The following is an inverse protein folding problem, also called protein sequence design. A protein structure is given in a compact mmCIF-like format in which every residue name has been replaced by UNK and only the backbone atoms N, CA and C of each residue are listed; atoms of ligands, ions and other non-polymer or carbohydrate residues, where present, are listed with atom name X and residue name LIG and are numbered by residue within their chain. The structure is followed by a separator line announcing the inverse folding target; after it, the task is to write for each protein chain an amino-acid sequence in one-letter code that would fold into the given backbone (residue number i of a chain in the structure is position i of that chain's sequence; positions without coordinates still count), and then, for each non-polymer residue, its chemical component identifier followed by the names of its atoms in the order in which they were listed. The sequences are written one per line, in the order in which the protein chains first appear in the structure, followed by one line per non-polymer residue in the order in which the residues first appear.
data_IF_187574478391
#
_entry.id   IF_187574478391
#
_cell.length_a   1.000
_cell.length_b   1.000
_cell.length_c   1.000
_cell.angle_alpha   90.00
_cell.angle_beta   90.00
_cell.angle_gamma   90.00
#
_symmetry.space_group_name_H-M   'P 1'
#
loop_
_entity.id
_entity.type
_entity.pdbx_description
1 polymer ?
#
# COMPACT_ATOMS: atom_id res chain seq x y z
N UNK A 1 -9.26 -2.33 4.47
CA UNK A 1 -8.55 -0.86 4.58
C UNK A 1 -9.82 0.03 4.66
N UNK A 2 -10.38 1.10 5.44
CA UNK A 2 -11.52 1.35 4.79
C UNK A 2 -11.50 2.76 6.16
N UNK A 3 -10.44 3.96 4.88
CA UNK A 3 -10.59 5.29 5.51
C UNK A 3 -11.91 6.34 5.43
N UNK A 4 -11.39 7.33 5.72
CA UNK A 4 -12.13 8.66 5.65
C UNK A 4 -12.14 9.14 4.12
N UNK A 5 -12.59 10.52 3.58
CA UNK A 5 -12.40 11.00 1.89
C UNK A 5 -11.48 11.28 2.23
N UNK A 6 -10.62 11.15 0.95
CA UNK A 6 -9.13 11.88 0.75
C UNK A 6 -9.48 13.46 0.70
N UNK A 7 -8.32 14.26 1.60
CA UNK A 7 -7.92 15.59 1.64
C UNK A 7 -7.41 16.08 0.03
N UNK A 8 -8.11 17.19 -0.12
CA UNK A 8 -7.85 17.95 -1.24
C UNK A 8 -7.45 19.90 -0.73
N UNK A 9 -6.11 20.14 -1.05
CA UNK A 9 -6.17 21.89 -0.71
C UNK A 9 -6.25 22.11 -1.84
N UNK A 10 -6.78 23.27 -1.72
CA UNK A 10 -7.22 24.53 -2.73
C UNK A 10 -5.89 24.71 -3.94
N UNK A 11 -5.85 24.75 -5.22
CA UNK A 11 -4.85 25.13 -6.29
C UNK A 11 -5.05 26.57 -7.11
N UNK A 12 -5.71 27.81 -6.29
CA UNK A 12 -6.16 28.93 -6.70
C UNK A 12 -4.36 29.14 -6.61
N UNK A 13 -4.26 29.91 -8.17
CA UNK A 13 -3.14 31.03 -8.64
C UNK A 13 -2.10 29.70 -8.42
N UNK A 14 -1.96 28.35 -8.26
CA UNK A 14 -0.74 27.44 -8.24
C UNK A 14 -0.38 27.08 -9.84
N UNK A 15 0.82 26.68 -10.11
CA UNK A 15 1.00 26.18 -11.68
C UNK A 15 0.63 24.57 -11.14
N UNK A 16 0.72 23.69 -12.32
CA UNK A 16 -0.07 22.66 -12.37
C UNK A 16 1.20 21.81 -11.53
N UNK A 17 2.54 21.79 -11.40
CA UNK A 17 3.39 21.00 -10.85
C UNK A 17 2.93 21.51 -8.90
N UNK A 18 2.67 22.65 -9.24
CA UNK A 18 2.48 23.25 -7.05
C UNK A 18 1.26 22.73 -6.83
N UNK A 19 -0.30 22.00 -7.88
CA UNK A 19 -1.04 21.31 -7.65
C UNK A 19 -0.73 20.46 -7.65
N UNK A 20 0.23 19.69 -8.28
CA UNK A 20 0.38 18.08 -7.97
C UNK A 20 0.78 17.71 -6.71
N UNK A 21 2.23 18.47 -6.54
CA UNK A 21 2.73 18.31 -5.13
C UNK A 21 2.32 18.39 -3.63
N UNK A 22 1.24 19.78 -4.14
CA UNK A 22 0.29 20.02 -3.02
C UNK A 22 -1.07 18.88 -2.52
N UNK A 23 -1.34 18.60 -3.80
CA UNK A 23 -2.59 17.47 -3.66
C UNK A 23 -1.75 16.19 -3.91
N UNK A 24 -0.42 16.01 -3.72
CA UNK A 24 0.36 14.74 -4.05
C UNK A 24 -0.42 13.31 -3.69
N UNK A 25 -1.32 12.94 -2.87
CA UNK A 25 -2.30 11.88 -2.62
C UNK A 25 -2.88 11.44 -3.93
N UNK A 26 -3.64 12.86 -4.81
CA UNK A 26 -4.42 12.28 -5.73
C UNK A 26 -3.15 12.26 -7.38
N UNK A 27 -2.38 11.71 -6.95
CA UNK A 27 -1.49 11.77 -8.08
C UNK A 27 -0.75 10.60 -8.23
N UNK A 28 -0.86 9.85 -9.18
CA UNK A 28 -0.40 8.43 -9.09
C UNK A 28 1.09 7.83 -8.99
N UNK A 29 1.95 8.93 -9.61
CA UNK A 29 3.64 8.78 -9.68
C UNK A 29 3.89 9.80 -8.40
N UNK A 30 3.03 10.19 -7.67
CA UNK A 30 3.66 10.71 -5.93
C UNK A 30 3.54 9.63 -5.41
N UNK A 31 2.01 9.09 -5.28
CA UNK A 31 1.48 8.25 -4.12
C UNK A 31 1.87 6.73 -4.55
N UNK A 32 1.45 6.73 -5.70
CA UNK A 32 1.21 4.98 -5.88
C UNK A 32 0.04 4.84 -5.69
N UNK A 33 -1.22 5.69 -5.32
CA UNK A 33 -2.42 5.33 -5.15
C UNK A 33 -2.70 5.34 -4.14
N UNK A 34 -3.80 4.98 -3.37
CA UNK A 34 -4.32 5.02 -1.80
C UNK A 34 -3.82 3.50 -1.64
N UNK A 35 -4.10 2.75 -2.35
CA UNK A 35 -3.83 1.22 -2.03
C UNK A 35 -2.28 0.97 -1.73
N UNK A 36 -1.49 1.74 -2.66
CA UNK A 36 0.12 1.50 -2.16
C UNK A 36 0.64 2.23 -1.18
N UNK A 37 -0.35 3.26 -1.06
CA UNK A 37 0.55 4.23 0.45
C UNK A 37 -0.67 4.32 1.32
N UNK A 38 -1.56 3.68 1.77
CA UNK A 38 -2.29 3.43 2.87
C UNK A 38 -2.34 1.70 2.62
N UNK A 39 -2.79 0.84 2.10
CA UNK A 39 -2.96 -0.24 2.56
C UNK A 39 -1.89 -1.32 2.12
N UNK A 40 -1.07 -0.62 2.17
CA UNK A 40 0.81 -1.63 1.84
C UNK A 40 1.00 -1.56 3.46
N UNK A 41 0.16 -1.04 4.48
CA UNK A 41 1.02 -1.46 5.97
C UNK A 41 -0.32 -2.72 6.25
N UNK A 42 -1.36 -3.25 6.05
CA UNK A 42 -2.11 -4.48 5.99
C UNK A 42 -1.54 -5.52 5.01
N UNK A 43 -1.15 -5.14 4.13
CA UNK A 43 -0.33 -5.77 3.08
C UNK A 43 0.77 -6.90 3.67
N UNK A 44 1.86 -5.73 4.37
CA UNK A 44 3.29 -5.84 4.39
C UNK A 44 3.00 -7.06 5.63
N UNK A 45 1.75 -6.58 7.15
CA UNK A 45 1.48 -7.66 7.96
C UNK A 45 0.84 -8.98 7.36
N UNK A 46 0.36 -9.27 5.91
CA UNK A 46 -0.18 -10.16 4.99
C UNK A 46 1.27 -11.35 4.52
N UNK A 47 2.14 -10.21 4.04
CA UNK A 47 3.55 -11.16 3.87
C UNK A 47 4.21 -11.50 4.75
N UNK A 48 4.13 -10.59 5.95
CA UNK A 48 4.89 -10.94 7.16
C UNK A 48 4.63 -12.44 7.57
N UNK A 49 3.11 -12.83 7.80
CA UNK A 49 2.52 -13.60 7.90
C UNK A 49 2.69 -14.81 7.20
N UNK A 50 2.41 -15.07 5.94
CA UNK A 50 2.74 -16.04 4.88
C UNK A 50 4.14 -16.19 4.67
N UNK A 51 5.57 -15.22 5.23
CA UNK A 51 6.47 -15.18 5.06
C UNK A 51 7.18 -15.73 3.29
N UNK A 52 6.60 -14.80 2.94
CA UNK A 52 6.54 -14.50 0.62
C UNK A 52 5.88 -12.96 0.52
N UNK A 53 6.59 -13.36 -0.76
CA UNK A 53 5.44 -12.38 -1.34
C UNK A 53 4.71 -12.97 -2.19
N UNK A 54 3.58 -12.43 -3.29
CA UNK A 54 2.63 -13.64 -3.61
C UNK A 54 3.16 -13.60 -5.35
N UNK A 55 2.87 -14.45 -5.84
CA UNK A 55 3.54 -15.03 -7.30
C UNK A 55 2.21 -14.20 -8.36
N UNK A 56 1.41 -13.59 -7.86
CA UNK A 56 0.18 -13.23 -9.26
C UNK A 56 -0.79 -12.20 -7.97
N UNK A 57 -1.80 -11.63 -9.14
CA UNK A 57 -2.99 -10.89 -8.91
C UNK A 57 -3.72 -10.64 -9.53
N UNK A 58 -5.26 -10.49 -8.90
CA UNK A 58 -6.07 -9.55 -9.64
C UNK A 58 -7.07 -8.86 -9.12
N UNK A 59 -7.87 -8.17 -9.65
CA UNK A 59 -8.58 -7.12 -9.00
C UNK A 59 -9.28 -6.72 -9.80
N UNK A 60 -9.81 -5.82 -8.82
CA UNK A 60 -11.19 -4.35 -9.77
C UNK A 60 -11.41 -3.26 -8.28
N UNK A 61 -11.32 -2.38 -8.87
CA UNK A 61 -11.36 -0.82 -8.65
C UNK A 61 -11.97 0.08 -9.30
N UNK A 62 -12.78 1.12 -8.56
CA UNK A 62 -12.91 2.38 -9.16
C UNK A 62 -12.70 3.76 -8.45
N UNK A 63 -12.96 4.99 -9.79
CA UNK A 63 -12.72 6.18 -9.16
C UNK A 63 -14.88 6.42 -9.15
N UNK A 64 -14.66 6.43 -7.92
CA UNK A 64 -16.61 6.56 -7.99
C UNK A 64 -16.78 7.28 -7.29
N UNK A 65 -16.20 7.93 -6.20
CA UNK A 65 -16.99 9.19 -5.21
C UNK A 65 -16.21 10.48 -5.53
N UNK A 66 -14.60 9.93 -5.67
CA UNK A 66 -14.12 11.32 -6.25
C UNK A 66 -14.39 12.62 -7.58
N UNK A 67 -14.92 11.90 -8.11
CA UNK A 67 -15.93 13.06 -9.18
C UNK A 67 -14.70 13.49 -9.67
N UNK A 68 -15.05 15.02 -9.80
CA UNK A 68 -14.22 15.97 -10.84
C UNK A 68 -13.22 16.77 -9.90
N UNK A 69 -12.99 16.18 -8.70
CA UNK A 69 -12.02 16.42 -8.18
C UNK A 69 -10.35 16.64 -9.18
N UNK A 70 -9.26 17.18 -8.91
CA UNK A 70 -8.18 16.85 -10.13
C UNK A 70 -7.70 15.40 -9.29
N UNK A 71 -7.05 15.16 -9.89
CA UNK A 71 -6.17 13.79 -10.06
C UNK A 71 -6.68 12.35 -10.78
N UNK A 72 -6.25 11.44 -9.95
CA UNK A 72 -5.77 10.38 -10.90
C UNK A 72 -6.39 8.95 -10.54
N UNK A 73 -6.33 9.48 -8.74
CA UNK A 73 -6.31 8.08 -7.96
C UNK A 73 -7.43 7.65 -8.11
N UNK A 74 -7.78 6.03 -7.78
CA UNK A 74 -9.06 5.71 -7.64
C UNK A 74 -9.60 6.29 -5.98
N UNK A 75 -10.93 5.20 -5.84
CA UNK A 75 -11.17 5.44 -4.06
C UNK A 75 -11.71 4.31 -3.81
N UNK A 76 -11.82 3.14 -4.31
CA UNK A 76 -11.65 1.74 -3.62
C UNK A 76 -11.36 0.88 -4.90
N UNK A 77 -10.28 -0.05 -3.84
CA UNK A 77 -10.03 -1.59 -5.07
C UNK A 77 -10.63 -2.73 -3.77
N UNK A 78 -10.61 -3.51 -4.95
CA UNK A 78 -10.88 -4.97 -4.20
C UNK A 78 -9.75 -5.98 -5.00
N UNK A 79 -9.23 -6.44 -3.98
CA UNK A 79 -7.71 -7.18 -4.80
C UNK A 79 -7.74 -8.84 -4.05
N UNK A 80 -7.27 -9.69 -5.15
CA UNK A 80 -6.48 -11.05 -4.27
C UNK A 80 -5.07 -11.47 -5.25
N UNK A 81 -4.41 -11.88 -4.06
CA UNK A 81 -3.08 -11.92 -4.52
C UNK A 81 -3.30 -13.80 -3.77
N UNK A 82 -2.27 -14.22 -4.95
CA UNK A 82 -1.78 -15.65 -4.90
C UNK A 82 -0.74 -15.80 -4.70
N UNK A 83 -0.24 -16.62 -3.50
CA UNK A 83 0.94 -17.22 -3.13
C UNK A 83 1.72 -18.46 -3.25
N UNK A 84 3.03 -18.85 -4.12
CA UNK A 84 2.82 -20.16 -4.56
C UNK A 84 2.64 -21.12 -3.18
N UNK A 85 2.88 -21.22 -2.41
CA UNK A 85 2.02 -22.15 -1.67
C UNK A 85 0.65 -22.27 -1.46
N UNK A 86 -0.16 -21.64 -2.43
CA UNK A 86 -1.74 -21.58 -2.95
C UNK A 86 -2.25 -20.68 -2.08
N UNK A 87 -1.92 -20.07 -0.78
CA UNK A 87 -2.68 -19.46 -0.09
C UNK A 87 -3.17 -18.43 -0.66
N UNK A 88 -4.02 -17.60 0.01
CA UNK A 88 -4.20 -15.70 -1.26
C UNK A 88 -4.89 -14.80 0.11
N UNK A 89 -4.39 -13.74 -0.17
CA UNK A 89 -4.73 -12.90 0.50
C UNK A 89 -5.74 -12.13 0.12
N UNK A 90 -7.15 -12.00 0.83
CA UNK A 90 -7.77 -10.68 -0.03
C UNK A 90 -7.97 -9.06 0.89
N UNK A 91 -7.53 -8.76 -0.39
CA UNK A 91 -7.28 -7.10 -0.17
C UNK A 91 -8.54 -6.09 -0.63
N UNK A 92 -9.29 -5.77 0.66
CA UNK A 92 -10.27 -4.61 0.17
C UNK A 92 -9.83 -3.03 1.02
N UNK A 93 -9.94 -2.49 -0.21
CA UNK A 93 -9.33 -0.65 0.30
C UNK A 93 -10.42 0.15 -0.45
N UNK A 94 -10.64 1.12 0.67
CA UNK A 94 -11.52 2.55 0.46
C UNK A 94 -11.37 3.91 1.05
N UNK A 95 -11.19 4.82 0.03
CA UNK A 95 -11.24 6.09 0.70
C UNK A 95 -12.68 6.99 0.50
N UNK A 96 -13.55 6.58 0.61
CA UNK A 96 -15.19 6.97 0.49
C UNK A 96 -15.71 6.97 2.16
N UNK A 97 -15.87 8.14 2.11
CA UNK A 97 -17.21 8.62 3.32
C UNK A 97 -18.12 7.49 3.63
N UNK A 98 -18.01 6.74 4.47
CA UNK A 98 -18.70 5.79 5.27
C UNK A 98 -18.94 5.65 6.40
N UNK A 99 -20.70 4.88 6.75
CA UNK A 99 -20.60 4.43 8.57
C UNK A 99 -19.77 3.72 8.73
N UNK A 100 -19.31 2.44 7.96
CA UNK A 100 -18.75 1.77 8.91
C UNK A 100 -17.09 2.13 7.79
N UNK A 101 -16.01 1.98 9.46
CA UNK A 101 -14.68 2.41 8.73
C UNK A 101 -13.96 1.19 9.94
N UNK A 102 -12.89 0.38 9.30
CA UNK A 102 -12.04 -0.42 9.81
C UNK A 102 -10.68 -0.76 9.30
N UNK A 103 -9.94 -0.84 10.34
CA UNK A 103 -8.20 -0.93 9.50
C UNK A 103 -7.98 -2.34 10.21
N UNK A 104 -7.85 -3.17 9.67
CA UNK A 104 -7.79 -4.34 10.29
C UNK A 104 -6.98 -5.47 9.51
N UNK A 105 -6.49 -6.75 9.55
CA UNK A 105 -6.23 -8.18 9.33
C UNK A 105 -6.85 -8.90 9.98
N UNK A 106 -7.72 -9.75 8.95
CA UNK A 106 -7.41 -11.61 9.90
C UNK A 106 -7.20 -12.70 8.86
N UNK A 107 -6.38 -13.63 10.00
CA UNK A 107 -5.90 -14.48 9.22
C UNK A 107 -6.54 -15.67 9.79
N UNK A 108 -6.58 -16.58 8.58
CA UNK A 108 -7.56 -18.03 8.56
C UNK A 108 -6.65 -19.25 8.36
N UNK A 109 -6.61 -20.01 9.25
CA UNK A 109 -5.39 -21.21 8.81
C UNK A 109 -6.00 -22.43 9.16
N UNK A 110 -5.47 -23.62 9.19
CA UNK A 110 -6.21 -25.65 9.89
C UNK A 110 -6.32 -25.17 10.59
N UNK A 111 -5.35 -24.57 11.90
CA UNK A 111 -5.18 -24.98 13.46
C UNK A 111 -5.94 -23.65 14.07
N UNK A 112 -6.63 -22.31 13.21
CA UNK A 112 -7.21 -21.36 14.07
C UNK A 112 -7.08 -19.78 13.41
N UNK A 113 -7.78 -19.08 13.71
CA UNK A 113 -7.51 -18.04 13.42
C UNK A 113 -6.93 -16.77 13.97
N UNK A 114 -6.41 -15.62 13.82
CA UNK A 114 -5.37 -14.80 14.12
C UNK A 114 -6.28 -13.27 13.74
N UNK A 115 -6.21 -12.61 14.70
CA UNK A 115 -5.95 -10.97 14.55
C UNK A 115 -4.80 -10.91 14.87
N UNK A 116 -3.64 -10.32 13.59
CA UNK A 116 -2.57 -9.62 13.97
C UNK A 116 -2.17 -8.51 14.88
N UNK A 117 -3.18 -8.00 15.51
CA UNK A 117 -3.42 -7.08 16.09
C UNK A 117 -2.88 -7.40 17.68
N UNK A 118 -3.53 -8.69 18.19
CA UNK A 118 -2.63 -8.99 19.39
C UNK A 118 -3.68 -10.27 19.77
N UNK A 119 -4.24 -11.78 18.68
CA UNK A 119 -4.73 -12.65 19.73
C UNK A 119 -4.91 -13.46 18.21
N UNK A 120 -4.90 -14.92 19.02
CA UNK A 120 -4.99 -16.40 18.20
C UNK A 120 -5.92 -16.62 19.04
N UNK A 121 -7.05 -17.54 18.20
CA UNK A 121 -8.17 -18.15 18.40
C UNK A 121 -7.94 -19.53 17.98
N UNK A 122 -7.43 -20.84 18.48
CA UNK A 122 -7.03 -21.85 17.96
C UNK A 122 -8.41 -22.70 17.72
N UNK A 123 -8.04 -23.95 16.47
CA UNK A 123 -9.62 -24.59 16.63
C UNK A 123 -9.40 -25.65 17.46
N UNK A 124 -8.65 -25.94 18.55
CA UNK A 124 -8.83 -26.58 19.94
C UNK A 124 -7.65 -26.03 21.06
N UNK A 125 -8.10 -26.16 22.29
CA UNK A 125 -7.71 -25.42 23.38
C UNK A 125 -7.60 -23.68 23.24
N UNK A 126 -7.13 -23.66 24.90
CA UNK A 126 -8.06 -22.20 25.06
C UNK A 126 -7.35 -20.31 24.00
N UNK A 127 -7.86 -19.77 24.06
CA UNK A 127 -7.68 -18.50 23.16
C UNK A 127 -6.24 -17.84 23.74
N UNK A 128 -5.41 -17.37 22.59
CA UNK A 128 -4.32 -16.64 23.40
C UNK A 128 -4.54 -14.79 22.82
N UNK A 129 -4.23 -14.20 23.91
CA UNK A 129 -4.17 -13.05 23.53
C UNK A 129 -2.63 -12.59 23.89
N UNK A 130 -2.30 -11.29 23.60
CA UNK A 130 -1.61 -10.29 24.49
C UNK A 130 -1.61 -9.82 25.01
N UNK A 131 -0.74 -9.82 26.43
CA UNK A 131 -1.07 -8.85 27.17
C UNK A 131 0.25 -7.94 28.10
N UNK A 132 1.02 -8.25 27.11
CA UNK A 132 2.33 -7.38 27.50
C UNK A 132 1.75 -5.45 27.23
N UNK A 133 2.67 -5.04 27.99
CA UNK A 133 2.53 -3.24 27.40
C UNK A 133 2.84 -3.09 25.58
N UNK A 134 1.94 -2.76 25.19
CA UNK A 134 2.22 -1.98 24.08
C UNK A 134 2.81 -0.36 23.69
N UNK A 135 4.06 -0.53 23.68
CA UNK A 135 4.46 0.74 22.93
C UNK A 135 4.21 1.51 22.11
N UNK A 136 4.28 2.80 21.82
CA UNK A 136 3.65 3.33 20.71
C UNK A 136 4.43 2.97 19.63
N UNK A 137 3.88 2.55 18.52
CA UNK A 137 5.28 2.33 16.99
C UNK A 137 6.04 3.35 16.86
N UNK A 138 5.43 4.29 16.57
CA UNK A 138 6.46 5.61 16.43
C UNK A 138 7.61 5.52 17.02
N UNK A 139 7.15 5.57 18.58
CA UNK A 139 8.32 5.80 19.23
C UNK A 139 9.30 4.87 19.61
N UNK A 140 8.64 3.13 19.63
CA UNK A 140 9.10 1.79 18.81
C UNK A 140 10.56 1.67 17.78
N UNK A 141 9.89 2.48 16.90
CA UNK A 141 10.72 2.42 15.76
C UNK A 141 11.96 3.38 16.19
N UNK A 142 11.82 4.13 17.08
CA UNK A 142 12.91 4.78 17.23
C UNK A 142 13.64 4.67 18.13
N UNK A 143 12.98 3.94 19.12
CA UNK A 143 13.89 2.65 20.16
C UNK A 143 15.11 2.03 19.49
N UNK A 144 13.93 1.10 18.31
CA UNK A 144 14.84 0.19 17.38
C UNK A 144 15.92 0.64 16.67
N UNK A 145 15.90 1.76 16.00
CA UNK A 145 16.95 2.69 15.52
C UNK A 145 18.01 2.67 16.28
N UNK A 146 17.88 3.13 17.44
CA UNK A 146 18.37 3.90 18.56
C UNK A 146 19.58 2.77 19.02
N UNK A 147 18.89 1.74 19.70
CA UNK A 147 19.41 0.55 20.30
C UNK A 147 20.52 -0.25 18.87
N UNK A 148 20.17 -0.04 17.86
CA UNK A 148 20.81 -0.96 16.33
C UNK A 148 22.43 0.35 16.31
N UNK A 149 22.08 1.84 16.21
CA UNK A 149 23.17 2.04 16.24
C UNK A 149 24.31 1.89 17.14
N UNK A 150 23.20 2.00 18.85
CA UNK A 150 24.24 1.80 19.61
C UNK A 150 25.22 0.53 19.92
N UNK A 151 24.29 -0.35 19.67
CA UNK A 151 25.15 -1.81 19.97
C UNK A 151 25.77 -2.35 17.85
N UNK A 152 25.51 -1.22 17.66
CA UNK A 152 26.67 -1.84 16.17
C UNK A 152 25.99 -2.89 15.57
N UNK A 153 24.68 -2.75 15.70
CA UNK A 153 23.77 -3.66 14.76
C UNK A 153 23.35 -3.22 13.45
N UNK A 154 23.74 -3.92 12.29
CA UNK A 154 22.52 -4.01 10.82
C UNK A 154 21.68 -3.74 11.09
N UNK A 155 20.17 -2.55 10.85
CA UNK A 155 19.18 -2.79 10.62
C UNK A 155 18.73 -2.42 9.30
N UNK A 156 18.17 -3.03 8.38
CA UNK A 156 17.74 -2.95 6.81
C UNK A 156 16.85 -3.64 6.20
N UNK A 157 15.57 -2.67 6.22
CA UNK A 157 14.29 -3.28 6.16
C UNK A 157 14.28 -2.98 4.37
N UNK A 158 15.21 -2.57 3.47
CA UNK A 158 14.65 -2.45 2.67
C UNK A 158 14.32 -3.61 1.58
N UNK A 159 15.09 -4.54 1.38
CA UNK A 159 14.13 -5.86 0.90
C UNK A 159 12.94 -5.82 1.21
N UNK A 160 12.35 -6.05 2.57
CA UNK A 160 11.11 -5.90 2.87
C UNK A 160 10.07 -5.02 2.58
N UNK A 161 10.40 -3.58 2.69
CA UNK A 161 10.00 -2.20 2.22
C UNK A 161 9.56 -2.56 1.17
N UNK A 162 10.25 -2.80 0.24
CA UNK A 162 10.77 -2.75 -1.47
C UNK A 162 9.28 -3.67 -2.17
N UNK A 163 9.24 -5.08 -1.34
CA UNK A 163 8.59 -6.22 -1.42
C UNK A 163 7.00 -6.19 -1.20
N UNK A 164 6.95 -5.52 0.13
CA UNK A 164 5.16 -5.28 0.15
C UNK A 164 4.97 -3.83 -0.77
N UNK A 165 5.37 -3.26 -0.96
CA UNK A 165 5.75 -2.12 -1.82
C UNK A 165 4.98 -2.44 -3.36
N UNK A 166 5.89 -3.31 -3.76
CA UNK A 166 5.59 -4.02 -5.54
C UNK A 166 4.46 -4.85 -5.06
N UNK A 167 4.13 -5.59 -4.18
CA UNK A 167 2.98 -6.49 -3.97
C UNK A 167 1.71 -5.25 -4.22
N UNK A 168 1.37 -3.86 -3.26
CA UNK A 168 0.80 -3.08 -3.69
C UNK A 168 0.57 -2.47 -5.01
N UNK A 169 1.53 -2.12 -5.44
CA UNK A 169 1.80 -1.98 -6.60
C UNK A 169 1.12 -2.97 -8.25
N UNK A 170 1.49 -4.28 -7.58
CA UNK A 170 0.76 -5.46 -8.40
C UNK A 170 -0.33 -5.23 -8.47
N UNK A 171 -1.19 -5.52 -7.08
CA UNK A 171 -2.50 -5.51 -7.16
C UNK A 171 -3.22 -3.79 -7.94
N UNK A 172 -2.90 -3.07 -7.45
CA UNK A 172 -3.52 -1.70 -8.72
C UNK A 172 -3.02 -2.00 -10.05
N UNK A 173 -1.71 -2.24 -10.31
CA UNK A 173 -1.68 -2.81 -12.23
C UNK A 173 -2.77 -3.95 -12.56
N UNK A 174 -3.29 -4.58 -11.71
CA UNK A 174 -4.32 -5.58 -11.92
C UNK A 174 -5.51 -4.88 -12.28
N UNK A 175 -5.84 -4.12 -10.91
CA UNK A 175 -7.07 -3.65 -11.07
C UNK A 175 -7.21 -2.76 -12.45
N UNK A 176 -6.19 -1.77 -12.64
CA UNK A 176 -6.32 -0.75 -13.64
C UNK A 176 -6.12 -1.37 -14.84
N UNK A 177 -5.27 -2.96 -14.73
CA UNK A 177 -5.77 -3.54 -16.43
C UNK A 177 -6.61 -4.50 -16.85
N UNK A 178 -7.21 -4.35 -15.75
CA UNK A 178 -8.50 -5.52 -15.41
C UNK A 178 -7.66 -6.65 -15.92
N UNK A 179 -6.45 -7.68 -15.80
CA UNK A 179 -6.24 -8.66 -15.92
C UNK A 179 -5.40 -9.46 -14.75
N UNK A 180 -4.54 -10.38 -15.04
CA UNK A 180 -3.41 -11.16 -13.92
C UNK A 180 -2.20 -10.70 -14.31
N UNK A 181 -1.59 -9.78 -13.13
CA UNK A 181 -0.34 -9.41 -13.11
C UNK A 181 0.16 -10.40 -12.02
N UNK A 182 1.61 -10.85 -12.99
CA UNK A 182 2.72 -11.54 -12.58
C UNK A 182 3.65 -10.97 -11.62
N UNK A 183 4.23 -11.72 -10.69
CA UNK A 183 5.62 -10.86 -9.95
C UNK A 183 6.65 -10.71 -10.38
N UNK A 184 7.27 -11.59 -11.40
CA UNK A 184 8.15 -11.72 -12.49
C UNK A 184 7.94 -10.74 -13.08
N UNK A 185 6.89 -10.54 -13.75
CA UNK A 185 6.43 -9.41 -14.67
C UNK A 185 6.47 -7.62 -14.23
N UNK A 186 6.34 -7.72 -12.99
CA UNK A 186 6.36 -6.36 -12.27
C UNK A 186 7.67 -6.07 -12.03
N UNK A 187 8.21 -7.34 -11.42
CA UNK A 187 9.90 -6.86 -10.96
C UNK A 187 10.59 -6.32 -12.15
N UNK A 188 10.45 -7.03 -13.37
CA UNK A 188 11.13 -6.84 -14.54
C UNK A 188 10.14 -5.45 -15.33
N UNK A 189 9.30 -4.99 -15.06
CA UNK A 189 8.61 -3.99 -15.89
C UNK A 189 9.49 -2.25 -15.73
N UNK A 190 9.79 -1.74 -16.92
CA UNK A 190 9.89 -0.29 -17.00
C UNK A 190 9.17 0.65 -16.77
N UNK A 191 7.98 0.44 -16.53
CA UNK A 191 6.85 1.31 -17.13
C UNK A 191 6.80 1.95 -15.41
N UNK A 192 6.99 3.48 -15.75
CA UNK A 192 6.84 4.44 -14.95
C UNK A 192 5.69 5.47 -15.15
N UNK A 193 4.82 6.02 -13.91
CA UNK A 193 4.09 6.91 -13.90
C UNK A 193 4.27 8.40 -14.09
N UNK A 194 5.54 8.37 -13.38
CA UNK A 194 6.44 9.67 -13.53
C UNK A 194 6.52 10.35 -15.15
N UNK A 195 6.87 11.77 -15.10
CA UNK A 195 7.55 12.27 -16.39
C UNK A 195 8.84 11.38 -16.56
N UNK A 196 9.21 11.42 -17.84
CA UNK A 196 10.36 10.34 -18.78
C UNK A 196 12.00 11.44 -17.45
N UNK A 197 11.70 12.78 -17.95
CA UNK A 197 12.97 13.95 -17.71
C UNK A 197 12.81 13.00 -16.03
N UNK A 198 12.34 13.06 -15.31
CA UNK A 198 12.27 12.72 -13.45
C UNK A 198 13.24 11.68 -12.98
N UNK A 199 13.69 10.85 -14.45
CA UNK A 199 14.14 9.55 -14.16
C UNK A 199 15.53 9.86 -14.88
N UNK A 200 15.39 10.78 -15.86
CA UNK A 200 16.89 10.70 -16.91
C UNK A 200 17.66 11.79 -16.59
N UNK A 201 16.69 13.10 -16.19
CA UNK A 201 17.61 14.36 -15.94
C UNK A 201 16.76 15.06 -15.07
N UNK A 202 16.50 14.99 -13.63
CA UNK A 202 15.31 15.80 -12.95
C UNK A 202 15.57 17.28 -13.09
N UNK A 203 17.28 17.94 -13.41
CA UNK A 203 17.37 19.20 -13.20
C UNK A 203 16.79 19.66 -14.70
N UNK A 204 16.49 19.14 -15.56
CA UNK A 204 16.00 19.86 -16.57
C UNK A 204 14.71 19.83 -16.51
N UNK A 205 13.46 19.22 -14.91
CA UNK A 205 12.28 19.53 -15.06
C UNK A 205 11.55 20.71 -15.24
N UNK A 206 10.65 20.56 -16.34
CA UNK A 206 9.54 21.88 -16.21
C UNK A 206 8.42 21.64 -16.44
N UNK A 207 7.98 22.77 -16.09
CA UNK A 207 6.18 22.26 -15.71
C UNK A 207 5.21 21.48 -16.90
N UNK A 208 5.82 22.00 -18.16
CA UNK A 208 5.16 21.03 -19.23
C UNK A 208 5.33 19.95 -19.24
N UNK A 209 6.23 18.98 -18.46
CA UNK A 209 6.86 17.61 -18.93
C UNK A 209 5.97 16.73 -18.29
N UNK A 210 4.95 17.16 -17.27
CA UNK A 210 3.99 16.31 -16.96
C UNK A 210 2.83 16.13 -17.61
N UNK A 211 2.71 14.53 -18.03
CA UNK A 211 1.71 13.95 -18.90
C UNK A 211 0.23 14.31 -17.84
N UNK A 212 -0.53 14.80 -17.79
CA UNK A 212 -1.97 14.00 -17.78
C UNK A 212 -2.25 12.50 -18.06
N UNK A 213 -2.01 11.59 -17.27
CA UNK A 213 -2.72 10.43 -17.73
C UNK A 213 -4.34 10.59 -17.97
N UNK A 214 -4.73 10.35 -19.57
CA UNK A 214 -5.89 9.96 -20.14
C UNK A 214 -6.69 9.09 -19.56
#
# INVERSE_FOLDING_TARGET
VNGGPIWHRGTKGATQLEQQINNWYHYIWLCGDHCVEQAVHNIDICNWVANATPVKAWGMGARQMLGNQTGEIWDNFAFEFEYATGVRMHCYTGQIKRDFSSVSEAIVGSKGTSNPAGSIKPTSGPSWRFTGKITDPYVQEHIDLINAIVQDKELNETKTVTDTTLTGIMGREAAYSGGVVEWDDMLNSKFAYGPELLYTNPSKLTWGAFRTLK
#
